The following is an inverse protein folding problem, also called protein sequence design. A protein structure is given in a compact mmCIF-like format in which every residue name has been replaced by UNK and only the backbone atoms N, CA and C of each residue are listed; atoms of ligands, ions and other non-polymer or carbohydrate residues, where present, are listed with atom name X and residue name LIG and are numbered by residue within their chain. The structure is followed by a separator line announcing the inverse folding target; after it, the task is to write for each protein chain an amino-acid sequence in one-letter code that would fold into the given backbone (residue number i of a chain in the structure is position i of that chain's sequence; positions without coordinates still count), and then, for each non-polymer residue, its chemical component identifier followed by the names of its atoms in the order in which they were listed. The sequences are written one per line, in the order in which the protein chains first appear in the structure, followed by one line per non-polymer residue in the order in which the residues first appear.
data_IF_151007108121
#
_entry.id   IF_151007108121
#
_cell.length_a   1.000
_cell.length_b   1.000
_cell.length_c   1.000
_cell.angle_alpha   90.00
_cell.angle_beta   90.00
_cell.angle_gamma   90.00
#
_symmetry.space_group_name_H-M   'P 1'
#
loop_
_entity.id
_entity.type
_entity.pdbx_description
1 polymer ?
#
# COMPACT_ATOMS: atom_id res chain seq x y z
N UNK A 1 11.01 24.56 20.13
CA UNK A 1 11.94 23.28 20.53
C UNK A 1 10.46 22.43 20.29
N UNK A 2 8.99 22.50 20.84
CA UNK A 2 8.26 21.58 20.11
C UNK A 2 8.10 21.14 18.56
N UNK A 3 9.08 21.72 17.59
CA UNK A 3 9.06 21.30 16.41
C UNK A 3 9.77 20.78 16.39
N UNK A 4 11.03 20.54 17.08
CA UNK A 4 12.08 19.61 16.99
C UNK A 4 11.45 18.09 18.29
N UNK A 5 10.55 18.19 18.77
CA UNK A 5 9.96 17.04 19.20
C UNK A 5 9.04 16.54 18.02
N UNK A 6 8.41 17.62 17.11
CA UNK A 6 7.49 17.02 16.46
C UNK A 6 8.13 16.59 15.31
N UNK A 7 8.98 16.69 14.91
CA UNK A 7 9.79 16.51 13.32
C UNK A 7 10.84 15.83 13.33
N UNK A 8 11.01 15.55 14.36
CA UNK A 8 12.99 14.39 14.56
C UNK A 8 11.81 13.26 15.59
N UNK A 9 11.06 13.70 16.69
CA UNK A 9 10.69 12.55 17.41
C UNK A 9 9.45 12.01 17.21
N UNK A 10 8.44 12.72 16.51
CA UNK A 10 6.99 12.10 16.07
C UNK A 10 5.99 12.11 17.27
N UNK A 11 6.24 13.25 18.32
CA UNK A 11 5.21 13.45 19.71
C UNK A 11 5.52 14.71 19.82
N UNK A 12 4.42 15.50 20.76
CA UNK A 12 4.33 16.11 21.41
C UNK A 12 5.43 16.23 22.61
N UNK A 13 6.20 17.67 22.75
CA UNK A 13 7.14 17.12 24.03
C UNK A 13 6.50 17.49 25.13
N UNK A 14 6.81 16.95 26.42
CA UNK A 14 6.22 17.16 27.84
C UNK A 14 6.20 18.41 28.18
N UNK A 15 5.96 19.21 29.29
CA UNK A 15 5.78 19.90 29.67
C UNK A 15 7.37 20.41 30.52
N UNK A 16 7.68 18.79 31.44
CA UNK A 16 9.42 19.27 31.47
C UNK A 16 10.24 19.03 30.53
N UNK A 17 10.53 18.67 29.64
CA UNK A 17 11.05 18.13 28.46
C UNK A 17 11.39 19.60 27.65
N UNK A 18 10.24 20.22 27.15
CA UNK A 18 9.90 21.48 26.73
C UNK A 18 10.71 22.48 27.63
N UNK A 19 10.38 22.80 28.81
CA UNK A 19 11.13 23.67 29.59
C UNK A 19 12.50 23.39 30.02
N UNK A 20 12.53 22.37 30.18
CA UNK A 20 14.21 21.83 30.20
C UNK A 20 14.86 22.14 28.94
N UNK A 21 14.55 22.22 27.80
CA UNK A 21 15.29 23.10 26.43
C UNK A 21 15.13 24.58 26.64
N UNK A 22 13.90 25.06 26.72
CA UNK A 22 13.98 26.43 26.87
C UNK A 22 14.52 27.17 27.97
N UNK A 23 14.99 26.52 28.62
CA UNK A 23 16.13 27.46 29.76
C UNK A 23 17.41 27.22 29.50
N UNK A 24 18.12 26.03 28.79
CA UNK A 24 19.23 25.56 28.07
C UNK A 24 19.36 27.16 27.30
N UNK A 25 18.39 27.43 25.87
CA UNK A 25 18.11 28.13 25.32
C UNK A 25 18.76 29.59 25.52
N UNK A 26 17.80 29.94 26.76
CA UNK A 26 17.53 31.26 27.65
C UNK A 26 19.15 31.62 27.91
N UNK A 27 20.06 30.09 28.41
CA UNK A 27 20.92 30.45 29.66
C UNK A 27 22.40 30.79 28.09
N UNK A 28 21.59 30.86 27.15
CA UNK A 28 23.17 30.74 25.52
C UNK A 28 23.94 29.34 25.26
N UNK A 29 22.74 28.40 25.23
CA UNK A 29 23.47 27.45 24.52
C UNK A 29 22.50 27.71 22.97
N UNK A 30 23.42 27.34 21.88
CA UNK A 30 22.96 27.40 20.55
C UNK A 30 21.83 26.55 20.06
N UNK A 31 21.08 26.59 19.48
CA UNK A 31 19.99 26.05 18.64
C UNK A 31 20.54 25.06 18.12
N UNK A 32 21.55 24.79 17.10
CA UNK A 32 22.24 23.74 16.96
C UNK A 32 22.66 22.75 17.61
N UNK A 33 23.09 23.45 18.83
CA UNK A 33 23.67 22.29 19.78
C UNK A 33 22.33 21.20 20.45
N UNK A 34 21.26 22.02 20.93
CA UNK A 34 19.93 21.55 21.09
C UNK A 34 19.29 20.73 19.98
N UNK A 35 19.55 21.09 18.36
CA UNK A 35 19.23 20.20 17.55
C UNK A 35 20.28 18.68 17.51
N UNK A 36 21.23 18.78 17.60
CA UNK A 36 22.43 18.09 18.06
C UNK A 36 21.73 16.71 18.72
N UNK A 37 21.29 17.16 20.44
CA UNK A 37 21.33 16.36 21.22
C UNK A 37 19.94 15.56 20.93
N UNK A 38 19.01 16.70 20.31
CA UNK A 38 18.26 15.57 19.56
C UNK A 38 18.37 14.72 18.79
N UNK A 39 18.64 14.95 17.55
CA UNK A 39 19.19 13.90 16.53
C UNK A 39 19.92 12.81 16.74
N UNK A 40 21.15 13.30 18.09
CA UNK A 40 22.09 12.16 18.52
C UNK A 40 21.31 11.35 20.02
N UNK A 41 19.69 11.52 20.21
CA UNK A 41 19.49 11.08 21.22
C UNK A 41 19.08 9.59 20.39
N UNK A 42 18.90 8.64 21.80
CA UNK A 42 18.35 7.01 21.82
C UNK A 42 16.91 7.23 21.33
N UNK A 43 16.23 8.57 21.19
CA UNK A 43 14.53 8.17 20.59
C UNK A 43 14.85 8.01 19.55
N UNK A 44 15.57 9.53 18.85
CA UNK A 44 16.02 9.67 17.50
C UNK A 44 15.92 8.40 16.94
N UNK A 45 17.33 7.71 17.27
CA UNK A 45 18.07 6.54 16.66
C UNK A 45 16.85 5.05 16.28
N UNK A 46 15.92 5.28 17.71
CA UNK A 46 15.23 4.03 17.61
C UNK A 46 14.42 4.56 16.70
N UNK A 47 13.73 5.67 16.20
CA UNK A 47 12.63 5.95 15.29
C UNK A 47 13.50 5.70 14.07
N UNK A 48 14.61 6.09 13.59
CA UNK A 48 15.01 5.97 12.39
C UNK A 48 15.12 4.78 12.30
N UNK A 49 15.36 3.16 13.20
CA UNK A 49 15.67 2.23 12.97
C UNK A 49 13.81 1.53 12.78
N UNK A 50 13.64 2.05 13.55
CA UNK A 50 11.83 1.39 13.37
C UNK A 50 11.52 2.10 11.96
N UNK A 51 11.20 2.80 11.35
CA UNK A 51 11.37 4.17 10.41
C UNK A 51 11.61 2.67 8.79
N UNK A 52 13.05 2.14 9.06
CA UNK A 52 13.79 1.57 8.48
C UNK A 52 12.96 0.02 8.49
N UNK A 53 12.44 -0.59 9.40
CA UNK A 53 11.59 -1.54 9.00
C UNK A 53 10.91 -1.89 8.41
N UNK A 54 9.88 -0.02 8.73
CA UNK A 54 8.81 -0.05 7.76
C UNK A 54 8.68 0.09 6.40
N UNK A 55 10.27 0.94 6.14
CA UNK A 55 10.36 1.31 4.73
C UNK A 55 10.53 0.39 3.80
N UNK A 56 11.40 -0.74 4.51
CA UNK A 56 12.36 -1.87 3.77
C UNK A 56 11.48 -3.11 4.22
N UNK A 57 10.93 -3.21 4.76
CA UNK A 57 10.09 -4.73 5.05
C UNK A 57 8.49 -4.36 5.35
N UNK A 58 8.11 -3.57 5.29
CA UNK A 58 6.73 -2.90 4.99
C UNK A 58 6.41 -3.48 6.66
N UNK A 59 6.80 -3.98 7.92
CA UNK A 59 6.54 -3.78 8.73
C UNK A 59 6.88 -3.30 10.09
N UNK A 60 6.52 -2.97 11.40
CA UNK A 60 7.12 -3.08 12.67
C UNK A 60 8.37 -3.48 13.07
N UNK A 61 10.02 -3.25 13.74
CA UNK A 61 10.58 -4.35 14.16
C UNK A 61 10.26 -4.47 15.27
N UNK A 62 10.50 -5.71 15.93
CA UNK A 62 9.99 -6.13 16.85
C UNK A 62 11.12 -5.74 18.15
N UNK A 63 10.92 -5.31 18.98
CA UNK A 63 11.26 -4.66 20.43
C UNK A 63 12.65 -5.19 20.41
N UNK A 64 12.76 -6.44 20.42
CA UNK A 64 14.45 -7.56 20.79
C UNK A 64 15.36 -7.07 19.08
N UNK A 65 14.80 -6.98 18.19
CA UNK A 65 15.43 -6.67 16.86
C UNK A 65 16.01 -5.13 16.95
N UNK A 66 14.95 -4.17 17.23
CA UNK A 66 15.21 -2.80 16.98
C UNK A 66 16.16 -2.18 18.36
N UNK A 67 16.40 -3.05 19.43
CA UNK A 67 17.22 -2.68 20.77
C UNK A 67 18.82 -3.35 20.30
N UNK A 68 18.40 -4.56 19.67
CA UNK A 68 20.12 -5.04 19.11
C UNK A 68 20.61 -3.85 17.90
N UNK A 69 19.78 -3.41 17.35
CA UNK A 69 20.59 -2.33 16.16
C UNK A 69 20.98 -1.07 17.25
N UNK A 70 19.56 -0.58 17.96
CA UNK A 70 20.45 0.60 19.10
C UNK A 70 21.33 0.44 19.79
N UNK A 71 21.52 -0.79 20.40
CA UNK A 71 22.76 -1.21 21.21
C UNK A 71 23.79 -0.72 20.70
N UNK A 72 24.05 -1.28 19.29
CA UNK A 72 25.50 -1.00 18.55
C UNK A 72 25.80 0.16 17.90
N UNK A 73 24.83 1.40 17.79
CA UNK A 73 24.64 2.33 17.24
C UNK A 73 25.43 3.29 18.66
N UNK A 74 24.69 3.08 19.76
CA UNK A 74 24.97 3.48 20.81
C UNK A 74 26.21 3.76 21.33
N UNK A 75 26.95 1.85 21.54
CA UNK A 75 28.42 1.74 21.57
C UNK A 75 29.26 2.04 20.27
N UNK A 76 28.64 2.62 19.22
CA UNK A 76 29.42 3.30 17.98
C UNK A 76 30.02 2.01 17.27
N UNK A 77 29.51 0.47 17.41
CA UNK A 77 30.16 -0.57 16.49
C UNK A 77 28.95 -0.12 14.82
N UNK A 78 28.07 0.57 15.12
CA UNK A 78 27.60 1.03 13.62
C UNK A 78 27.30 2.24 13.97
N UNK A 79 26.88 3.00 12.39
CA UNK A 79 25.99 4.04 12.30
C UNK A 79 24.40 3.63 11.87
N UNK A 80 23.53 4.59 11.93
CA UNK A 80 22.23 4.19 11.18
C UNK A 80 22.26 4.03 9.69
N UNK A 81 23.33 4.43 8.67
CA UNK A 81 23.66 3.81 7.34
C UNK A 81 23.80 2.67 7.31
N UNK A 82 24.55 2.11 8.49
CA UNK A 82 24.72 0.90 8.23
C UNK A 82 23.97 -0.29 8.68
N UNK A 83 22.92 0.22 9.71
CA UNK A 83 21.48 -1.14 10.16
C UNK A 83 21.04 -0.51 9.16
N UNK A 84 20.47 0.26 8.43
CA UNK A 84 19.36 0.22 7.14
C UNK A 84 20.09 -0.52 5.65
N UNK A 85 21.28 -0.62 6.05
CA UNK A 85 22.12 -1.55 4.84
C UNK A 85 21.94 -3.09 5.47
N UNK A 86 22.21 -3.17 6.57
CA UNK A 86 22.24 -4.29 7.28
C UNK A 86 20.56 -5.00 7.15
N UNK A 87 19.80 -4.35 7.20
CA UNK A 87 18.13 -4.54 7.40
C UNK A 87 17.61 -4.82 5.41
N UNK A 88 18.33 -4.14 4.66
CA UNK A 88 18.00 -4.35 3.46
C UNK A 88 19.42 -5.38 2.76
N UNK A 89 20.10 -5.74 3.51
CA UNK A 89 20.99 -6.99 3.17
C UNK A 89 20.40 -8.44 4.17
N UNK A 90 19.78 -7.78 4.39
CA UNK A 90 18.77 -9.43 5.30
C UNK A 90 18.09 -10.58 4.57
N UNK A 91 17.82 -11.44 4.54
CA UNK A 91 17.09 -12.95 4.08
C UNK A 91 15.72 -12.54 3.99
N UNK A 92 15.31 -11.61 4.88
CA UNK A 92 14.21 -11.45 4.98
C UNK A 92 13.54 -10.52 4.07
N UNK A 93 14.17 -8.95 3.65
CA UNK A 93 14.40 -8.35 2.48
C UNK A 93 14.40 -9.27 1.36
N UNK A 94 14.93 -9.48 0.97
CA UNK A 94 15.18 -10.61 -0.18
C UNK A 94 13.90 -11.36 -0.56
N UNK A 95 13.28 -12.16 0.59
CA UNK A 95 12.14 -12.52 0.45
C UNK A 95 10.73 -11.85 0.43
N UNK A 96 10.47 -10.91 1.02
CA UNK A 96 9.73 -9.79 0.83
C UNK A 96 9.86 -9.21 -0.98
N UNK A 97 11.15 -8.64 -1.30
CA UNK A 97 11.22 -8.46 -2.67
C UNK A 97 10.54 -9.12 -3.60
N UNK A 98 10.75 -10.56 -3.19
CA UNK A 98 10.50 -11.73 -4.41
C UNK A 98 8.89 -11.26 -4.05
N UNK A 99 8.34 -11.56 -2.95
CA UNK A 99 7.09 -11.48 -2.63
C UNK A 99 6.15 -10.14 -3.54
N UNK A 100 7.31 -9.25 -3.64
CA UNK A 100 6.57 -8.02 -4.35
C UNK A 100 6.47 -8.21 -5.85
N UNK A 101 7.08 -9.08 -6.60
CA UNK A 101 7.69 -9.15 -7.63
C UNK A 101 6.98 -10.08 -8.15
N UNK A 102 6.10 -11.15 -7.41
CA UNK A 102 5.62 -12.52 -7.41
C UNK A 102 4.91 -12.42 -8.96
N UNK A 103 4.39 -13.34 -9.76
CA UNK A 103 3.27 -13.04 -10.76
C UNK A 103 2.11 -13.40 -10.31
N UNK A 104 1.18 -12.59 -11.00
CA UNK A 104 -0.13 -12.96 -10.95
C UNK A 104 -0.76 -14.17 -10.76
N UNK A 105 -1.71 -14.39 -10.22
CA UNK A 105 -2.53 -15.87 -9.39
C UNK A 105 -3.65 -15.48 -9.18
N UNK A 106 -4.33 -14.25 -9.69
CA UNK A 106 -5.82 -14.07 -9.34
C UNK A 106 -6.14 -12.59 -9.73
N UNK A 107 -7.79 -12.44 -10.32
CA UNK A 107 -7.96 -11.43 -10.53
C UNK A 107 -8.36 -10.54 -8.89
N UNK A 108 -8.49 -9.53 -9.22
CA UNK A 108 -9.12 -8.40 -7.90
C UNK A 108 -9.78 -7.65 -8.54
N UNK A 109 -11.25 -7.36 -8.24
CA UNK A 109 -12.01 -6.26 -8.61
C UNK A 109 -11.44 -5.11 -7.71
N UNK A 110 -10.84 -3.64 -8.08
CA UNK A 110 -10.43 -2.70 -7.67
C UNK A 110 -11.36 -1.58 -7.52
N UNK A 111 -12.06 -1.33 -8.41
CA UNK A 111 -13.42 -0.86 -8.54
C UNK A 111 -14.20 -1.11 -9.52
N UNK A 112 -15.26 -1.04 -8.09
CA UNK A 112 -16.63 -1.80 -8.61
C UNK A 112 -17.47 -1.27 -9.48
N UNK A 113 -18.00 -1.51 -10.48
CA UNK A 113 -19.39 -1.68 -11.23
C UNK A 113 -20.48 -0.58 -10.07
N UNK A 114 -21.47 -0.06 -10.46
CA UNK A 114 -22.24 0.77 -9.96
C UNK A 114 -23.16 -0.14 -9.32
N UNK A 115 -24.05 -0.53 -8.45
CA UNK A 115 -24.89 -0.84 -7.89
C UNK A 115 -26.31 -1.28 -8.63
N UNK A 116 -26.37 -0.29 -9.58
CA UNK A 116 -27.24 0.20 -10.48
C UNK A 116 -27.25 0.82 -11.67
N UNK A 117 -27.99 0.63 -12.79
CA UNK A 117 -27.34 1.23 -14.09
C UNK A 117 -29.01 1.31 -14.53
N UNK A 118 -28.95 2.35 -15.37
CA UNK A 118 -30.53 1.96 -16.75
C UNK A 118 -29.41 1.48 -17.72
N UNK A 119 -30.84 0.37 -18.48
CA UNK A 119 -30.41 -0.15 -19.51
C UNK A 119 -29.95 0.95 -20.64
N UNK A 120 -28.66 0.54 -21.25
CA UNK A 120 -28.16 0.71 -22.51
C UNK A 120 -27.18 2.10 -21.63
N UNK A 121 -27.47 2.58 -20.64
CA UNK A 121 -26.35 3.53 -19.77
C UNK A 121 -25.16 2.97 -19.46
N UNK A 122 -24.13 3.63 -19.87
CA UNK A 122 -22.36 3.30 -19.88
C UNK A 122 -21.94 3.57 -18.55
N UNK A 123 -21.37 2.32 -17.79
CA UNK A 123 -20.71 2.52 -16.69
C UNK A 123 -18.96 1.85 -16.66
N UNK A 124 -18.37 1.47 -15.45
CA UNK A 124 -17.25 1.02 -15.99
C UNK A 124 -17.16 0.43 -14.60
N UNK A 125 -15.51 -0.53 -14.42
CA UNK A 125 -15.03 -1.30 -13.35
C UNK A 125 -13.59 -1.25 -13.59
N UNK A 126 -12.73 -1.50 -12.63
CA UNK A 126 -11.52 -1.98 -13.22
C UNK A 126 -11.12 -3.15 -11.91
N UNK A 127 -10.43 -4.17 -12.83
CA UNK A 127 -9.55 -5.45 -12.34
C UNK A 127 -8.15 -5.13 -12.53
N UNK A 128 -7.72 -5.86 -11.13
CA UNK A 128 -6.10 -6.11 -11.00
C UNK A 128 -5.65 -7.15 -11.07
N UNK A 129 -4.72 -7.62 -11.31
CA UNK A 129 -3.86 -8.82 -11.76
C UNK A 129 -3.01 -9.35 -10.28
N UNK A 130 -3.10 -9.73 -9.33
CA UNK A 130 -2.44 -9.97 -7.76
C UNK A 130 -1.75 -11.17 -7.91
N UNK A 131 -0.97 -11.49 -6.96
CA UNK A 131 -0.16 -12.98 -6.46
C UNK A 131 -0.63 -12.87 -5.42
N UNK A 132 -0.51 -14.41 -4.77
CA UNK A 132 -1.28 -14.82 -3.99
C UNK A 132 -0.88 -14.37 -3.05
N UNK A 133 0.18 -13.13 -2.59
CA UNK A 133 0.19 -12.24 -1.45
C UNK A 133 -0.77 -11.38 -1.65
N UNK A 134 -1.36 -11.12 -2.66
CA UNK A 134 -2.38 -9.61 -2.73
C UNK A 134 -1.32 -8.48 -3.22
N UNK A 135 -0.64 -8.93 -3.80
CA UNK A 135 0.68 -7.87 -4.47
C UNK A 135 0.35 -7.32 -5.86
N UNK A 136 -0.06 -6.41 -6.49
CA UNK A 136 0.42 -6.23 -7.92
C UNK A 136 1.02 -6.42 -8.62
N UNK A 137 0.88 -7.64 -9.53
CA UNK A 137 1.96 -7.92 -10.93
C UNK A 137 2.10 -6.76 -11.79
N UNK A 138 2.91 -5.87 -11.39
CA UNK A 138 2.73 -4.35 -12.65
C UNK A 138 3.26 -5.31 -13.73
N UNK A 139 3.60 -6.43 -14.13
CA UNK A 139 4.71 -6.78 -14.89
C UNK A 139 3.74 -7.43 -15.89
N UNK A 140 2.29 -7.19 -15.47
CA UNK A 140 1.15 -8.55 -15.85
C UNK A 140 0.46 -7.43 -17.30
N UNK A 141 0.46 -8.13 -18.12
CA UNK A 141 -0.18 -7.23 -19.51
C UNK A 141 -1.18 -7.91 -20.46
N UNK A 142 -1.66 -9.24 -19.90
CA UNK A 142 -2.46 -10.42 -20.75
C UNK A 142 -3.68 -9.76 -20.52
N UNK A 143 -5.01 -10.42 -21.65
CA UNK A 143 -5.84 -9.89 -21.58
C UNK A 143 -7.30 -10.03 -20.24
N UNK A 144 -7.70 -9.38 -20.14
CA UNK A 144 -8.99 -9.40 -19.13
C UNK A 144 -9.88 -9.56 -19.57
N UNK A 145 -10.36 -10.89 -19.82
CA UNK A 145 -12.38 -10.72 -20.07
C UNK A 145 -13.34 -10.47 -19.10
N UNK A 146 -14.38 -9.70 -19.20
CA UNK A 146 -15.75 -9.36 -18.43
C UNK A 146 -16.57 -10.86 -19.15
N UNK A 147 -17.44 -11.16 -18.75
CA UNK A 147 -18.81 -11.92 -19.12
C UNK A 147 -19.85 -11.54 -17.82
N UNK A 148 -20.70 -11.68 -18.98
CA UNK A 148 -22.34 -11.52 -18.06
C UNK A 148 -22.95 -12.24 -17.57
N UNK A 149 -23.42 -12.67 -16.57
CA UNK A 149 -24.55 -13.77 -15.94
C UNK A 149 -25.66 -13.29 -15.46
N UNK A 150 -26.44 -14.60 -15.30
CA UNK A 150 -27.89 -13.78 -14.65
C UNK A 150 -28.81 -12.63 -15.11
N UNK A 151 -29.65 -12.28 -14.16
CA UNK A 151 -30.35 -11.17 -14.76
C UNK A 151 -31.43 -12.03 -16.05
N UNK A 152 -31.62 -11.12 -16.91
CA UNK A 152 -32.45 -11.39 -17.62
C UNK A 152 -32.03 -11.82 -18.95
N UNK A 153 -32.67 -13.44 -19.27
CA UNK A 153 -32.59 -14.01 -20.12
C UNK A 153 -32.62 -13.25 -21.85
N UNK A 154 -31.21 -13.39 -22.11
CA UNK A 154 -31.09 -12.71 -23.62
C UNK A 154 -30.63 -11.11 -23.09
N UNK A 155 -29.98 -11.01 -22.17
CA UNK A 155 -29.27 -9.40 -21.90
C UNK A 155 -28.12 -9.86 -22.43
N UNK A 156 -27.63 -8.60 -23.05
CA UNK A 156 -25.93 -8.38 -23.81
C UNK A 156 -24.93 -7.57 -22.91
N UNK A 157 -23.78 -7.77 -22.47
CA UNK A 157 -23.02 -7.06 -22.48
C UNK A 157 -21.99 -6.12 -23.49
N UNK A 158 -22.75 -5.01 -23.59
CA UNK A 158 -21.81 -3.99 -24.76
C UNK A 158 -20.48 -3.24 -24.39
N UNK A 159 -19.71 -2.93 -25.50
CA UNK A 159 -18.92 -2.48 -25.45
C UNK A 159 -17.24 -2.88 -25.35
N UNK A 160 -16.49 -2.52 -24.67
CA UNK A 160 -15.20 -3.16 -24.96
C UNK A 160 -14.76 -4.40 -23.72
N UNK A 161 -15.23 -5.49 -24.19
CA UNK A 161 -15.32 -6.68 -23.05
C UNK A 161 -14.10 -7.33 -22.88
N UNK A 162 -13.13 -7.06 -23.68
CA UNK A 162 -11.54 -7.71 -23.29
C UNK A 162 -10.44 -6.37 -23.28
N UNK A 163 -9.76 -5.91 -22.06
CA UNK A 163 -8.87 -4.85 -21.94
C UNK A 163 -7.74 -6.00 -21.85
N UNK A 164 -6.54 -5.70 -22.29
CA UNK A 164 -5.03 -5.65 -21.89
C UNK A 164 -4.66 -4.72 -20.93
N UNK A 165 -4.40 -5.57 -20.15
CA UNK A 165 -4.03 -4.83 -18.37
C UNK A 165 -2.41 -4.45 -18.90
N UNK A 166 -2.75 -2.80 -18.20
CA UNK A 166 -1.59 -1.62 -18.37
C UNK A 166 -1.26 -2.30 -17.06
N UNK A 167 0.25 -2.43 -16.58
CA UNK A 167 0.51 -2.67 -15.24
C UNK A 167 -0.12 -2.92 -14.14
N UNK A 168 -0.56 -4.50 -14.59
CA UNK A 168 -1.48 -5.28 -13.76
C UNK A 168 -2.88 -4.68 -13.58
N UNK A 169 -2.96 -3.59 -14.62
CA UNK A 169 -4.91 -3.22 -14.08
C UNK A 169 -5.26 -2.71 -15.68
N UNK A 170 -6.59 -3.71 -15.82
CA UNK A 170 -7.60 -3.66 -16.55
C UNK A 170 -8.66 -3.14 -16.23
N UNK A 171 -8.61 -1.45 -16.87
CA UNK A 171 -9.87 -0.71 -16.75
C UNK A 171 -10.67 -0.58 -17.98
N UNK A 172 -11.75 -1.10 -17.25
CA UNK A 172 -12.97 -0.78 -18.32
C UNK A 172 -14.14 0.13 -18.19
N UNK A 173 -14.08 0.41 -19.30
CA UNK A 173 -15.30 2.08 -19.53
C UNK A 173 -15.94 1.75 -20.89
N UNK A 174 -17.55 2.53 -20.88
CA UNK A 174 -18.14 2.19 -21.32
C UNK A 174 -19.00 1.01 -22.08
N UNK A 175 -19.34 0.52 -20.85
CA UNK A 175 -19.49 -1.06 -20.59
C UNK A 175 -21.07 -0.73 -20.25
N UNK A 176 -22.09 -1.70 -21.20
CA UNK A 176 -23.48 -1.62 -21.04
C UNK A 176 -24.23 -2.63 -21.19
N UNK A 177 -25.44 -2.62 -20.22
CA UNK A 177 -26.04 -3.86 -20.63
C UNK A 177 -27.88 -3.41 -20.97
N UNK A 178 -28.18 -4.09 -21.63
CA UNK A 178 -29.19 -3.62 -22.58
C UNK A 178 -30.57 -4.30 -22.13
N UNK A 179 -30.87 -4.84 -21.41
CA UNK A 179 -32.26 -5.17 -20.69
C UNK A 179 -32.34 -5.14 -18.87
N UNK A 180 -33.61 -4.16 -18.89
CA UNK A 180 -33.87 -4.25 -17.53
C UNK A 180 -33.64 -5.67 -16.84
N UNK A 181 -33.50 -5.69 -15.94
CA UNK A 181 -33.54 -6.44 -14.67
C UNK A 181 -32.52 -6.85 -13.44
N UNK A 182 -32.59 -7.85 -12.61
CA UNK A 182 -31.76 -7.95 -11.08
C UNK A 182 -30.78 -9.13 -11.18
N UNK A 183 -29.88 -8.92 -10.69
CA UNK A 183 -29.02 -9.95 -10.25
C UNK A 183 -27.78 -10.44 -11.12
N UNK A 184 -28.17 -9.17 -12.40
CA UNK A 184 -26.59 -9.57 -13.39
C UNK A 184 -25.58 -9.47 -12.15
N UNK A 185 -24.43 -10.72 -12.52
CA UNK A 185 -23.08 -10.63 -12.28
C UNK A 185 -22.42 -9.82 -13.31
N UNK A 186 -21.03 -9.82 -13.22
CA UNK A 186 -19.85 -9.48 -13.99
C UNK A 186 -18.67 -10.67 -13.60
N UNK A 187 -18.01 -11.69 -14.66
CA UNK A 187 -17.19 -12.08 -14.00
C UNK A 187 -16.12 -12.13 -14.90
N UNK A 188 -14.52 -11.34 -14.34
CA UNK A 188 -13.49 -11.23 -15.23
C UNK A 188 -13.12 -12.57 -14.94
N UNK A 189 -12.18 -12.69 -16.40
CA UNK A 189 -11.06 -13.77 -16.39
C UNK A 189 -10.00 -13.83 -17.26
N UNK A 190 -8.93 -14.45 -17.25
CA UNK A 190 -8.02 -14.41 -17.65
C UNK A 190 -6.95 -15.69 -17.61
N UNK A 191 -7.03 -16.21 -18.37
CA UNK A 191 -5.92 -17.72 -18.47
C UNK A 191 -6.13 -18.46 -17.59
N UNK A 192 -5.24 -18.79 -16.45
CA UNK A 192 -5.00 -20.02 -15.60
C UNK A 192 -5.51 -18.71 -14.28
N UNK A 193 -5.77 -17.29 -13.78
CA UNK A 193 -6.01 -16.39 -13.32
C UNK A 193 -6.95 -17.05 -11.95
N UNK A 194 -6.98 -17.18 -10.84
CA UNK A 194 -8.34 -17.22 -10.36
C UNK A 194 -9.43 -15.78 -10.56
N UNK A 195 -10.40 -16.35 -10.67
CA UNK A 195 -11.57 -15.41 -11.34
C UNK A 195 -11.85 -13.77 -10.38
N UNK A 196 -12.70 -13.12 -10.54
CA UNK A 196 -12.81 -12.45 -9.78
C UNK A 196 -14.69 -11.94 -10.31
N UNK A 197 -15.59 -11.84 -9.31
CA UNK A 197 -16.86 -11.74 -9.67
C UNK A 197 -16.84 -10.15 -8.87
N UNK A 198 -18.02 -9.78 -9.74
CA UNK A 198 -18.53 -8.08 -9.28
C UNK A 198 -19.47 -8.35 -8.45
N UNK A 199 -20.04 -7.62 -7.41
CA UNK A 199 -21.83 -7.86 -6.52
C UNK A 199 -22.56 -7.52 -8.07
N UNK A 200 -23.63 -8.12 -7.61
CA UNK A 200 -24.88 -8.10 -8.31
C UNK A 200 -24.88 -6.47 -8.37
N UNK A 201 -25.26 -6.18 -10.08
CA UNK A 201 -26.01 -4.92 -10.61
C UNK A 201 -27.54 -5.18 -11.16
N UNK A 202 -28.43 -4.02 -10.58
CA UNK A 202 -29.55 -4.03 -11.02
C UNK A 202 -29.44 -3.10 -12.36
N UNK A 203 -30.22 -3.64 -12.98
CA UNK A 203 -30.32 -2.87 -14.40
C UNK A 203 -32.31 -2.21 -14.24
N UNK A 204 -32.25 -1.38 -14.00
CA UNK A 204 -33.85 -0.37 -14.40
C UNK A 204 -33.98 -0.36 -16.13
N UNK A 205 -35.13 -0.10 -16.51
CA UNK A 205 -35.98 0.82 -17.27
C UNK A 205 -35.55 1.82 -17.81
#
# INVERSE_FOLDING_TARGET
VESLYENLLGRTGDSAGTAFWTTNLGAGTNRATVAADFIGSTESDTRVIDGDYTAFLARVGETSEVNSWLAQVQNGSMTLPEVAAGIIGSSEYTTRASQETAPATQLVLTTAPPSSVTAGSSFGLAITAENQYGNLDTTYTGPVTLALSGGTAGAVLGGITTVNAINGVAAFSGLTIDQAGTGYTLTASSGNLTQAEAADITVSA
#
